data_IF_023593651574
#
_entry.id   IF_023593651574
#
_cell.length_a   1.000
_cell.length_b   1.000
_cell.length_c   1.000
_cell.angle_alpha   90.00
_cell.angle_beta   90.00
_cell.angle_gamma   90.00
#
_symmetry.space_group_name_H-M   'P 1'
#
loop_
_entity.id
_entity.type
_entity.pdbx_description
1 polymer ?
#
# COMPACT_ATOMS: atom_id res chain seq x y z
N UNK A 1 -10.22 5.70 12.05
CA UNK A 1 -8.82 5.62 12.61
C UNK A 1 -9.10 6.41 14.39
N UNK A 2 -8.74 6.14 15.13
CA UNK A 2 -8.49 6.48 16.16
C UNK A 2 -8.03 7.55 16.53
N UNK A 3 -7.52 8.08 15.17
CA UNK A 3 -6.25 9.77 15.99
C UNK A 3 -5.38 9.44 16.49
N UNK A 4 -5.01 7.95 16.73
CA UNK A 4 -3.41 8.26 16.98
C UNK A 4 -2.80 8.18 15.85
N UNK A 5 -1.51 8.35 15.96
CA UNK A 5 -0.32 8.30 15.18
C UNK A 5 0.18 7.25 14.44
N UNK A 6 0.01 6.77 13.31
CA UNK A 6 0.40 5.40 12.32
C UNK A 6 1.64 5.45 11.98
N UNK A 7 2.48 6.70 12.19
CA UNK A 7 4.11 6.69 11.32
C UNK A 7 4.88 5.23 11.56
N UNK A 8 4.69 5.05 12.74
CA UNK A 8 5.24 3.46 12.96
C UNK A 8 4.92 2.13 11.91
N UNK A 9 3.51 2.16 12.12
CA UNK A 9 3.52 0.79 10.85
C UNK A 9 3.90 1.54 9.63
N UNK A 10 4.06 2.18 8.95
CA UNK A 10 3.89 2.58 7.71
C UNK A 10 4.98 1.87 6.94
N UNK A 11 5.68 1.52 7.79
CA UNK A 11 6.63 0.54 6.34
C UNK A 11 5.94 -0.83 6.38
N UNK A 12 5.65 -1.53 7.69
CA UNK A 12 4.63 -2.55 7.67
C UNK A 12 3.43 -2.70 6.66
N UNK A 13 3.26 -1.55 6.51
CA UNK A 13 2.28 -1.44 5.37
C UNK A 13 2.58 -1.47 3.97
N UNK A 14 3.64 -1.09 3.79
CA UNK A 14 4.24 -1.08 2.31
C UNK A 14 4.63 -2.68 2.26
N UNK A 15 5.21 -3.67 3.36
CA UNK A 15 5.43 -4.89 2.78
C UNK A 15 4.33 -5.63 2.72
N UNK A 16 3.22 -5.43 3.32
CA UNK A 16 1.70 -5.77 3.18
C UNK A 16 1.20 -5.81 1.72
N UNK A 17 1.71 -4.45 1.40
CA UNK A 17 0.82 -3.83 -0.35
C UNK A 17 2.14 -5.11 -1.75
N UNK A 18 3.47 -5.56 -0.76
CA UNK A 18 4.00 -5.92 -1.88
C UNK A 18 4.16 -7.22 -1.43
N UNK A 19 3.30 -8.03 -1.09
CA UNK A 19 2.48 -9.49 -0.95
C UNK A 19 2.09 -9.58 -1.87
N UNK A 20 2.35 -11.51 -2.71
CA UNK A 20 1.64 -11.65 -3.79
C UNK A 20 0.32 -12.12 -3.15
N UNK A 21 -0.01 -12.13 -1.78
CA UNK A 21 -1.33 -12.36 -1.92
C UNK A 21 -2.26 -11.36 -2.08
N UNK A 22 -3.47 -11.34 -2.75
CA UNK A 22 -4.66 -10.29 -3.10
C UNK A 22 -5.05 -9.99 -2.01
N UNK A 23 -5.72 -10.57 -0.61
CA UNK A 23 -6.17 -10.15 0.32
C UNK A 23 -4.96 -9.36 1.09
N UNK A 24 -4.16 -9.85 1.07
CA UNK A 24 -3.13 -8.74 2.07
C UNK A 24 -2.67 -7.54 1.28
N UNK A 25 -2.59 -7.58 0.25
CA UNK A 25 -2.74 -6.48 -0.81
C UNK A 25 -4.13 -5.55 -0.84
N UNK A 26 -5.15 -5.74 -0.67
CA UNK A 26 -6.50 -5.14 -0.56
C UNK A 26 -6.56 -4.58 0.77
N UNK A 27 -5.87 -4.88 1.65
CA UNK A 27 -5.89 -4.31 3.39
C UNK A 27 -4.58 -3.57 3.30
N UNK A 28 -3.55 -3.39 2.56
CA UNK A 28 -2.60 -2.87 2.58
C UNK A 28 -2.38 -1.83 1.36
N UNK A 29 -3.32 -2.16 0.63
CA UNK A 29 -3.48 -0.71 -0.28
C UNK A 29 -4.70 0.55 0.61
N UNK A 30 -5.83 0.00 1.53
CA UNK A 30 -6.72 0.36 1.97
C UNK A 30 -6.22 1.33 3.19
N UNK A 31 -5.33 -0.01 4.18
CA UNK A 31 -4.34 1.09 5.46
C UNK A 31 -3.72 2.05 5.01
N UNK A 32 -2.82 2.17 3.65
CA UNK A 32 -2.07 3.20 2.54
C UNK A 32 -2.73 4.32 2.48
N UNK A 33 -4.06 4.15 2.31
CA UNK A 33 -4.77 5.20 1.85
C UNK A 33 -6.32 6.30 2.75
N UNK A 34 -4.92 5.24 4.52
CA UNK A 34 -5.65 5.79 5.77
C UNK A 34 -4.38 6.68 6.19
N UNK A 35 -3.47 6.31 5.96
CA UNK A 35 -2.03 6.70 6.84
C UNK A 35 -1.08 7.39 6.02
N UNK A 36 -1.02 7.45 4.70
CA UNK A 36 -0.35 8.14 3.74
C UNK A 36 -0.51 9.72 3.94
N UNK A 37 0.66 10.51 4.59
CA UNK A 37 1.22 11.65 4.82
C UNK A 37 2.04 12.14 3.80
N UNK A 38 1.75 13.68 2.79
CA UNK A 38 2.60 13.87 2.31
C UNK A 38 4.14 13.77 2.90
N UNK A 39 4.73 13.66 3.98
CA UNK A 39 5.50 13.71 4.87
C UNK A 39 6.62 12.71 4.98
N UNK A 40 5.54 11.63 4.80
CA UNK A 40 6.62 10.08 4.59
C UNK A 40 7.85 9.30 3.86
N UNK A 41 8.66 9.00 4.51
CA UNK A 41 9.58 8.40 3.81
C UNK A 41 8.99 7.15 3.02
N UNK A 42 7.59 6.71 2.74
CA UNK A 42 7.36 5.34 2.31
C UNK A 42 6.78 6.15 1.02
N UNK A 43 6.82 7.45 0.78
CA UNK A 43 6.27 8.06 -0.48
C UNK A 43 6.84 7.89 -1.74
N UNK A 44 8.02 7.22 -1.74
CA UNK A 44 8.57 6.88 -3.07
C UNK A 44 8.58 5.47 -3.30
N UNK A 45 8.15 4.82 -2.10
CA UNK A 45 8.52 2.91 -2.37
C UNK A 45 6.45 3.03 -2.57
N UNK A 46 5.48 3.30 -2.30
CA UNK A 46 4.18 3.16 -2.74
C UNK A 46 3.85 3.32 -4.19
N UNK A 47 4.22 4.89 -5.13
CA UNK A 47 3.73 4.70 -6.06
C UNK A 47 4.50 3.68 -7.06
N UNK A 48 5.96 3.43 -7.02
CA UNK A 48 6.47 2.25 -7.24
C UNK A 48 5.43 0.76 -7.70
N UNK A 49 4.85 0.38 -6.09
CA UNK A 49 4.36 -0.74 -5.87
C UNK A 49 3.42 -0.81 -6.72
N UNK A 50 2.23 0.55 -6.63
CA UNK A 50 1.25 0.55 -7.54
C UNK A 50 1.38 0.80 -8.87
N UNK A 51 2.34 1.03 -9.69
CA UNK A 51 3.06 0.92 -10.90
C UNK A 51 3.08 -0.38 -11.41
N UNK A 52 4.10 -1.01 -10.75
CA UNK A 52 4.04 -2.45 -11.04
C UNK A 52 3.19 -3.58 -10.85
N UNK A 53 2.12 -3.26 -9.68
CA UNK A 53 0.47 -3.83 -9.64
C UNK A 53 0.14 -3.73 -11.04
N UNK A 54 0.03 -1.90 -11.75
CA UNK A 54 -1.22 -1.81 -12.78
C UNK A 54 -0.07 -2.38 -14.28
N UNK A 55 1.23 -2.89 -13.63
CA UNK A 55 1.61 -3.64 -15.20
C UNK A 55 1.54 -4.96 -15.10
N UNK A 56 0.69 -5.41 -14.20
CA UNK A 56 1.03 -6.81 -14.13
C UNK A 56 -0.36 -7.45 -14.85
N UNK A 57 0.36 -8.26 -15.44
CA UNK A 57 -0.48 -9.19 -16.10
C UNK A 57 -2.36 -9.81 -15.75
N UNK A 58 -2.22 -9.84 -14.34
CA UNK A 58 -3.49 -10.14 -13.14
C UNK A 58 -4.08 -9.01 -13.21
N UNK A 59 -5.15 -9.11 -13.80
CA UNK A 59 -6.72 -8.04 -13.65
C UNK A 59 -6.83 -7.99 -12.16
N UNK A 60 -6.63 -8.69 -11.58
CA UNK A 60 -7.19 -8.85 -10.36
C UNK A 60 -6.24 -7.41 -9.36
N UNK A 61 -4.97 -7.75 -9.52
CA UNK A 61 -3.75 -7.22 -8.83
C UNK A 61 -3.92 -5.34 -9.54
N UNK A 62 -4.00 -5.10 -10.96
CA UNK A 62 -4.48 -4.26 -11.76
C UNK A 62 -5.79 -3.64 -11.14
N UNK A 63 -6.75 -4.18 -10.68
CA UNK A 63 -8.48 -3.19 -10.06
C UNK A 63 -7.93 -3.03 -9.29
N UNK A 64 -7.23 -3.46 -7.78
CA UNK A 64 -7.36 -3.04 -6.51
C UNK A 64 -6.26 -1.55 -6.27
N UNK A 65 -5.04 -1.51 -7.45
CA UNK A 65 -4.25 -0.69 -7.41
C UNK A 65 -4.87 1.01 -7.73
#
# INVERSE_FOLDING_TARGET
>A
MLGYDIGWAMFNTVEVMSCQKFTFKRVGYLAASQSFHPGSDVLLLTPNLIRKDLCSANMYDAGIA
#
